data_IF_741995841762
#
_entry.id   IF_741995841762
#
_cell.length_a   1.000
_cell.length_b   1.000
_cell.length_c   1.000
_cell.angle_alpha   90.00
_cell.angle_beta   90.00
_cell.angle_gamma   90.00
#
_symmetry.space_group_name_H-M   'P 1'
#
loop_
_entity.id
_entity.type
_entity.pdbx_description
1 polymer ?
#
# COMPACT_ATOMS: atom_id res chain seq x y z
N UNK A 1 -7.75 -2.40 16.21
CA UNK A 1 -8.09 -2.69 14.67
C UNK A 1 -8.65 -4.12 14.86
N UNK A 2 -9.36 -4.55 13.35
CA UNK A 2 -10.18 -5.10 13.02
C UNK A 2 -9.41 -6.60 12.62
N UNK A 3 -7.86 -6.36 11.79
CA UNK A 3 -7.25 -7.62 11.84
C UNK A 3 -6.24 -7.68 12.68
N UNK A 4 -6.34 -7.50 13.66
CA UNK A 4 -5.53 -7.59 14.77
C UNK A 4 -5.00 -9.05 14.86
N UNK A 5 -6.05 -9.84 14.87
CA UNK A 5 -5.83 -11.23 14.80
C UNK A 5 -5.32 -12.30 13.41
N UNK A 6 -5.03 -11.72 12.74
CA UNK A 6 -4.74 -11.88 11.26
C UNK A 6 -3.34 -12.28 10.98
N UNK A 7 -2.98 -13.18 10.38
CA UNK A 7 -1.42 -13.45 10.23
C UNK A 7 -1.38 -13.26 8.73
N UNK A 8 -0.03 -12.67 8.37
CA UNK A 8 0.73 -12.10 9.40
C UNK A 8 0.45 -10.48 9.78
N UNK A 9 0.56 -10.54 11.09
CA UNK A 9 -0.08 -8.85 12.07
C UNK A 9 0.21 -7.95 11.57
N UNK A 10 1.44 -7.44 10.63
CA UNK A 10 2.01 -6.11 10.14
C UNK A 10 1.62 -6.08 8.93
N UNK A 11 1.48 -7.26 7.75
CA UNK A 11 0.80 -6.40 7.10
C UNK A 11 -0.43 -6.69 6.74
N UNK A 12 -1.14 -7.08 7.81
CA UNK A 12 -2.86 -6.49 7.86
C UNK A 12 -3.00 -5.51 8.70
N UNK A 13 -1.92 -5.49 9.28
CA UNK A 13 -2.11 -3.51 10.02
C UNK A 13 -2.38 -2.73 9.16
N UNK A 14 -1.03 -2.81 8.53
CA UNK A 14 -0.82 -1.90 7.07
C UNK A 14 -1.85 -1.86 6.08
N UNK A 15 -2.31 -3.08 5.95
CA UNK A 15 -3.63 -3.45 4.67
C UNK A 15 -4.84 -2.33 5.86
N UNK A 16 -5.05 -2.55 7.15
CA UNK A 16 -5.93 -1.87 7.17
C UNK A 16 -6.02 -0.49 7.47
N UNK A 17 -4.46 0.27 7.61
CA UNK A 17 -4.42 1.34 7.52
C UNK A 17 -4.43 2.30 6.27
N UNK A 18 -4.41 1.63 5.07
CA UNK A 18 -4.12 1.70 3.89
C UNK A 18 -5.75 1.97 3.81
N UNK A 19 -6.49 0.78 3.88
CA UNK A 19 -8.33 0.95 3.93
C UNK A 19 -9.26 1.89 4.39
N UNK A 20 -8.19 2.74 5.77
CA UNK A 20 -8.92 4.12 5.90
C UNK A 20 -8.52 5.28 5.31
N UNK A 21 -7.30 5.29 4.19
CA UNK A 21 -7.26 6.25 3.23
C UNK A 21 -7.73 6.15 2.10
N UNK A 22 -8.55 7.00 1.83
CA UNK A 22 -9.06 7.36 0.31
C UNK A 22 -8.06 7.26 -0.61
N UNK A 23 -8.22 6.75 -1.18
CA UNK A 23 -7.31 6.10 -2.75
C UNK A 23 -7.79 5.96 -4.60
N UNK A 24 -8.97 6.30 -4.76
CA UNK A 24 -9.53 6.01 -5.63
C UNK A 24 -8.45 6.45 -6.85
N UNK A 25 -8.31 5.57 -8.08
CA UNK A 25 -7.20 6.58 -9.57
C UNK A 25 -7.96 7.65 -9.52
N UNK A 26 -6.88 8.72 -10.14
CA UNK A 26 -6.80 9.89 -10.41
C UNK A 26 -6.37 10.37 -9.51
N UNK A 27 -7.23 9.73 -8.10
CA UNK A 27 -6.96 11.03 -6.74
C UNK A 27 -6.26 10.60 -5.64
N UNK A 28 -5.17 10.14 -5.84
CA UNK A 28 -4.30 9.21 -4.61
C UNK A 28 -3.54 9.93 -3.92
N UNK A 29 -3.47 11.55 -4.33
CA UNK A 29 -2.83 12.19 -3.70
C UNK A 29 -2.33 12.34 -1.93
N UNK A 30 -3.68 11.63 -1.08
CA UNK A 30 -3.57 11.25 0.70
C UNK A 30 -2.81 10.03 0.51
N UNK A 31 -2.81 8.76 -0.41
CA UNK A 31 -2.11 7.70 -0.15
C UNK A 31 -0.59 8.07 -0.36
N UNK A 32 -0.34 8.70 -1.53
CA UNK A 32 1.22 9.54 -1.82
C UNK A 32 1.57 10.00 -0.65
N UNK A 33 0.77 11.23 -0.07
CA UNK A 33 1.49 11.80 0.94
C UNK A 33 1.45 10.92 2.26
N UNK A 34 0.87 9.74 2.30
CA UNK A 34 0.51 8.99 3.26
C UNK A 34 1.98 8.03 3.35
N UNK A 35 2.46 7.41 2.19
CA UNK A 35 3.66 6.85 1.85
C UNK A 35 4.96 7.31 1.91
N UNK A 36 4.83 8.80 1.72
CA UNK A 36 5.86 9.88 2.00
C UNK A 36 6.58 9.89 3.29
N UNK A 37 5.37 10.41 3.96
CA UNK A 37 5.40 10.24 5.58
C UNK A 37 5.96 9.02 6.11
N UNK A 38 5.60 8.08 5.99
CA UNK A 38 5.45 6.67 6.30
C UNK A 38 7.77 6.51 5.96
N UNK A 39 8.04 6.63 5.08
CA UNK A 39 9.30 6.55 4.62
C UNK A 39 10.58 7.38 5.17
N UNK A 40 9.83 8.56 5.28
CA UNK A 40 10.49 10.28 5.57
C UNK A 40 10.76 10.23 7.37
N UNK A 41 9.27 9.54 7.78
CA UNK A 41 9.60 9.55 9.81
C UNK A 41 10.20 8.38 10.10
N UNK A 42 10.74 7.00 9.18
CA UNK A 42 11.70 6.02 9.50
C UNK A 42 12.69 6.53 9.22
N UNK A 43 13.49 7.33 8.56
CA UNK A 43 14.26 8.25 7.27
C UNK A 43 15.18 7.38 6.62
N UNK A 44 14.16 6.82 6.29
CA UNK A 44 14.06 6.29 4.98
C UNK A 44 14.53 7.06 3.31
N UNK A 45 15.29 6.71 2.31
CA UNK A 45 15.45 8.07 1.51
C UNK A 45 14.01 7.48 0.72
N UNK A 46 13.12 8.79 0.48
CA UNK A 46 12.06 8.90 0.18
C UNK A 46 12.14 10.07 -0.84
N UNK A 47 11.13 9.47 -2.78
CA UNK A 47 11.08 9.96 -3.12
C UNK A 47 9.49 10.28 -4.08
N UNK A 48 9.56 11.14 -4.55
CA UNK A 48 7.77 11.49 -5.12
C UNK A 48 8.28 11.95 -6.20
N UNK A 49 7.72 11.38 -7.65
CA UNK A 49 7.74 12.24 -8.85
C UNK A 49 6.51 13.17 -9.17
N UNK A 50 6.86 13.66 -11.02
CA UNK A 50 5.52 14.64 -11.36
C UNK A 50 4.30 13.83 -11.21
N UNK A 51 3.96 12.46 -11.29
CA UNK A 51 2.49 11.72 -11.59
C UNK A 51 2.11 11.55 -10.08
N UNK A 52 3.57 11.71 -8.79
CA UNK A 52 2.96 11.35 -7.27
C UNK A 52 3.28 10.14 -7.17
N UNK A 53 3.99 9.03 -7.98
CA UNK A 53 4.73 8.20 -7.53
C UNK A 53 5.86 8.02 -6.76
N UNK A 54 5.82 7.20 -5.81
CA UNK A 54 6.73 6.98 -4.32
C UNK A 54 7.47 6.20 -4.55
N UNK A 55 8.89 6.18 -4.22
CA UNK A 55 9.86 5.34 -4.32
C UNK A 55 10.96 5.62 -2.83
N UNK A 56 10.12 3.93 -2.11
CA UNK A 56 11.14 4.28 -0.53
C UNK A 56 12.29 3.40 -1.01
N UNK A 57 13.73 3.65 -0.53
CA UNK A 57 14.49 2.97 -0.57
C UNK A 57 14.92 2.13 0.77
N UNK A 58 15.10 1.17 1.07
CA UNK A 58 15.74 0.70 2.38
C UNK A 58 17.29 -0.31 2.23
N UNK A 59 18.05 0.27 3.07
CA UNK A 59 19.67 -0.13 2.64
C UNK A 59 19.98 -1.53 2.74
N UNK A 60 21.20 -2.30 2.09
CA UNK A 60 20.93 -3.53 2.62
C UNK A 60 21.55 -3.67 4.19
N UNK A 61 21.01 -4.90 4.51
CA UNK A 61 21.39 -5.21 6.13
C UNK A 61 22.89 -5.22 5.90
N UNK A 62 23.82 -5.56 7.18
CA UNK A 62 24.85 -5.03 7.28
C UNK A 62 25.97 -6.78 6.89
N UNK A 63 26.45 -6.10 5.43
CA UNK A 63 27.45 -7.49 4.65
C UNK A 63 26.44 -8.14 3.66
N UNK A 64 25.46 -7.37 3.15
CA UNK A 64 24.78 -7.72 2.26
C UNK A 64 24.77 -6.59 0.93
N UNK A 65 25.75 -5.37 1.36
CA UNK A 65 26.04 -4.26 0.20
C UNK A 65 26.18 -4.61 -0.81
N UNK A 66 26.81 -5.39 -1.16
CA UNK A 66 26.99 -6.24 -2.82
C UNK A 66 26.22 -6.89 -3.33
N UNK A 67 24.70 -7.54 -2.51
CA UNK A 67 23.83 -7.73 -3.31
C UNK A 67 22.72 -7.17 -4.32
N UNK A 68 22.24 -7.72 -5.11
CA UNK A 68 21.77 -7.16 -6.33
C UNK A 68 20.21 -6.05 -5.61
N UNK A 69 20.26 -5.24 -5.83
CA UNK A 69 19.14 -4.06 -5.77
C UNK A 69 17.83 -5.09 -5.54
N UNK A 70 16.97 -5.33 -5.15
CA UNK A 70 15.36 -6.15 -5.36
C UNK A 70 14.78 -4.56 -5.39
N UNK A 71 13.82 -4.18 -6.74
CA UNK A 71 12.21 -3.57 -6.59
C UNK A 71 11.26 -4.22 -6.28
N UNK A 72 10.13 -4.24 -5.30
CA UNK A 72 8.97 -4.56 -4.83
C UNK A 72 8.28 -3.04 -5.29
N UNK A 73 7.45 -3.62 -6.36
CA UNK A 73 6.53 -2.95 -7.01
C UNK A 73 4.99 -3.10 -6.87
N UNK A 74 4.09 -2.16 -6.48
CA UNK A 74 2.22 -2.44 -6.35
C UNK A 74 1.95 -1.02 -6.69
N UNK A 75 0.56 -0.78 -7.61
CA UNK A 75 -0.01 0.42 -7.54
C UNK A 75 -1.03 0.89 -6.40
N UNK A 76 -0.87 1.85 -6.06
CA UNK A 76 -1.77 2.67 -4.69
C UNK A 76 -2.95 3.00 -4.90
N UNK A 77 -3.47 3.20 -5.86
CA UNK A 77 -4.72 2.72 -6.82
C UNK A 77 -5.86 2.09 -6.74
N UNK A 78 -7.40 2.22 -6.75
CA UNK A 78 -8.08 1.64 -6.35
C UNK A 78 -9.30 1.48 -7.18
N UNK A 79 -9.90 0.45 -7.87
CA UNK A 79 -11.32 0.41 -8.46
C UNK A 79 -12.35 0.48 -7.81
N UNK A 80 -13.60 1.66 -7.44
CA UNK A 80 -13.96 2.22 -6.43
C UNK A 80 -15.48 2.14 -7.13
N UNK A 81 -16.11 0.92 -6.71
CA UNK A 81 -17.40 0.53 -7.18
C UNK A 81 -18.39 0.22 -5.94
N UNK A 82 -19.50 -0.23 -5.72
CA UNK A 82 -20.15 -0.12 -4.45
C UNK A 82 -21.39 -1.00 -4.88
N UNK A 83 -21.89 -1.11 -4.22
CA UNK A 83 -22.97 -2.28 -4.14
C UNK A 83 -24.45 -1.91 -4.36
N UNK A 84 -25.91 -2.07 -5.15
CA UNK A 84 -26.85 -1.05 -5.28
C UNK A 84 -27.59 -0.61 -4.00
N UNK A 85 -27.32 0.62 -3.51
CA UNK A 85 -28.60 0.75 -2.23
C UNK A 85 -27.44 1.51 -1.14
N UNK A 86 -25.53 0.79 -1.56
CA UNK A 86 -24.98 1.39 -1.04
C UNK A 86 -24.64 3.10 -0.69
N UNK A 87 -24.83 3.57 0.13
CA UNK A 87 -24.12 5.06 0.32
C UNK A 87 -22.41 5.30 0.60
N UNK A 88 -21.60 5.39 -0.08
CA UNK A 88 -20.56 5.66 0.22
C UNK A 88 -19.17 6.32 -0.96
N UNK A 89 -19.02 7.28 -0.39
CA UNK A 89 -18.19 8.46 -0.89
C UNK A 89 -16.67 8.07 -0.78
N UNK A 90 -16.17 7.28 -1.64
CA UNK A 90 -14.69 7.30 -1.88
C UNK A 90 -13.50 8.42 -1.86
N UNK A 91 -14.24 9.20 -2.06
CA UNK A 91 -13.27 10.42 -1.86
C UNK A 91 -13.28 10.70 -0.29
N UNK A 92 -13.55 10.25 0.27
CA UNK A 92 -14.00 10.43 2.18
C UNK A 92 -14.00 9.83 3.17
N UNK A 93 -14.84 8.53 2.69
CA UNK A 93 -14.99 7.28 3.51
C UNK A 93 -14.07 6.39 3.30
N UNK A 94 -13.95 5.89 4.39
CA UNK A 94 -12.96 4.70 4.54
C UNK A 94 -13.48 3.33 4.24
N UNK A 95 -13.01 2.76 3.34
CA UNK A 95 -13.29 1.37 3.11
C UNK A 95 -13.71 0.37 4.67
N UNK A 96 -14.32 -0.14 4.83
CA UNK A 96 -15.37 -0.85 5.86
C UNK A 96 -14.98 -1.86 5.87
N UNK A 97 -13.95 -2.55 6.59
CA UNK A 97 -13.52 -3.91 6.65
C UNK A 97 -14.57 -4.87 7.65
N UNK A 98 -14.57 -6.10 6.75
CA UNK A 98 -15.61 -7.47 7.41
C UNK A 98 -14.38 -8.80 7.42
N UNK A 99 -14.68 -9.53 8.80
CA UNK A 99 -13.97 -10.88 8.41
C UNK A 99 -15.59 -11.86 8.80
N UNK A 100 -15.18 -12.53 7.44
CA UNK A 100 -16.45 -13.47 7.79
C UNK A 100 -15.83 -14.84 7.08
N UNK A 101 -15.68 -15.87 8.60
CA UNK A 101 -14.72 -16.82 8.11
C UNK A 101 -13.33 -16.38 7.84
N UNK A 102 -12.58 -17.29 6.53
CA UNK A 102 -11.54 -17.25 6.50
C UNK A 102 -11.68 -15.91 5.26
N UNK A 103 -12.35 -14.90 5.16
CA UNK A 103 -12.62 -13.47 4.32
C UNK A 103 -12.33 -12.49 4.89
N UNK A 104 -11.70 -11.90 3.97
CA UNK A 104 -11.30 -10.52 4.62
C UNK A 104 -12.26 -9.88 3.58
N UNK A 105 -13.36 -8.96 3.80
CA UNK A 105 -14.10 -8.06 2.72
C UNK A 105 -14.66 -6.98 3.20
N UNK A 106 -15.05 -5.85 2.03
CA UNK A 106 -15.58 -5.17 2.06
C UNK A 106 -16.90 -4.99 2.24
N UNK A 107 -17.62 -3.81 3.10
CA UNK A 107 -18.89 -3.75 3.21
C UNK A 107 -19.77 -2.79 2.24
N UNK A 108 -19.83 -3.78 1.35
CA UNK A 108 -21.20 -3.09 0.10
C UNK A 108 -20.07 -2.45 -0.81
N UNK A 109 -18.67 -2.24 -0.52
CA UNK A 109 -17.46 -1.76 -1.64
C UNK A 109 -16.84 -2.68 -1.93
N UNK A 110 -16.28 -2.29 -3.19
CA UNK A 110 -14.74 -2.65 -3.58
C UNK A 110 -13.45 -2.44 -1.99
N UNK A 111 -12.82 -3.40 -2.37
CA UNK A 111 -12.32 -3.93 -1.57
C UNK A 111 -10.28 -3.09 -1.25
N UNK A 112 -9.89 -3.16 -2.83
CA UNK A 112 -8.95 -2.55 -2.99
C UNK A 112 -7.86 -2.66 -3.06
N UNK A 113 -7.89 -4.66 -2.36
CA UNK A 113 -6.48 -5.40 -2.74
C UNK A 113 -6.17 -5.99 -3.58
N UNK A 114 -6.28 -5.70 -4.72
CA UNK A 114 -5.28 -5.57 -5.53
C UNK A 114 -5.53 -3.85 -5.64
N UNK A 115 -4.29 -3.08 -5.52
CA UNK A 115 -2.97 -4.25 -4.80
C UNK A 115 -2.41 -3.09 -3.67
N UNK A 116 -3.28 -2.90 -2.98
CA UNK A 116 -3.10 -2.66 -1.07
C UNK A 116 -2.79 -3.60 -0.87
N UNK A 117 -2.65 -4.74 -1.21
CA UNK A 117 -2.14 -5.86 -0.37
C UNK A 117 -0.58 -5.96 -0.39
N UNK A 118 0.05 -5.82 -1.70
CA UNK A 118 1.21 -5.78 -2.56
C UNK A 118 1.96 -4.13 -1.65
N UNK A 119 0.81 -3.24 -1.52
CA UNK A 119 1.73 -2.08 -0.78
C UNK A 119 1.81 -2.26 0.43
N UNK A 120 1.01 -3.10 1.37
CA UNK A 120 1.39 -3.49 2.41
C UNK A 120 2.14 -4.46 3.03
N UNK A 121 2.82 -5.48 2.12
CA UNK A 121 3.56 -6.42 2.05
C UNK A 121 5.15 -5.94 2.10
N UNK A 122 5.01 -4.25 0.66
CA UNK A 122 5.90 -3.67 0.64
C UNK A 122 6.83 -3.07 1.87
N UNK A 123 5.74 -1.90 2.78
CA UNK A 123 5.24 -1.74 3.88
C UNK A 123 6.09 -2.55 5.37
N UNK A 124 5.66 -3.79 5.27
CA UNK A 124 5.99 -4.51 6.34
C UNK A 124 7.72 -4.94 5.83
N UNK A 125 7.57 -4.78 4.42
CA UNK A 125 9.42 -5.45 4.48
C UNK A 125 10.20 -4.72 4.72
N UNK A 126 9.91 -2.90 4.73
CA UNK A 126 10.63 -2.38 4.97
C UNK A 126 10.53 -1.95 6.26
N UNK A 127 9.73 -2.32 7.11
CA UNK A 127 9.83 -2.32 8.93
C UNK A 127 10.18 -3.54 9.59
N UNK A 128 10.30 -4.75 9.00
CA UNK A 128 11.30 -5.84 9.21
C UNK A 128 12.75 -5.65 9.38
N UNK A 129 12.95 -5.65 10.58
CA UNK A 129 14.39 -5.47 11.00
C UNK A 129 14.92 -6.82 11.25
N UNK A 130 14.18 -8.08 10.98
CA UNK A 130 14.36 -9.02 11.19
C UNK A 130 15.29 -10.38 9.69
N UNK A 131 14.46 -9.75 8.59
CA UNK A 131 14.86 -10.31 7.47
C UNK A 131 16.34 -9.45 6.90
N UNK A 132 17.33 -10.48 6.45
CA UNK A 132 18.39 -10.17 6.15
C UNK A 132 18.51 -10.07 4.21
N UNK A 133 18.69 -8.48 4.05
CA UNK A 133 18.74 -8.40 2.29
C UNK A 133 19.49 -7.34 1.94
N UNK A 134 19.37 -7.54 0.53
CA UNK A 134 20.45 -6.69 0.17
C UNK A 134 19.81 -5.32 -0.19
N UNK A 135 20.00 -4.33 -1.01
CA UNK A 135 19.39 -3.16 -1.48
C UNK A 135 17.58 -3.11 -1.72
N UNK A 136 16.66 -2.70 -1.25
CA UNK A 136 15.37 -2.51 -1.42
C UNK A 136 14.95 -1.27 -1.91
N UNK A 137 14.28 -0.92 -3.40
CA UNK A 137 13.50 -0.20 -3.68
C UNK A 137 11.69 -0.49 -3.67
N UNK A 138 11.09 0.13 -2.64
CA UNK A 138 9.85 -0.19 -3.08
C UNK A 138 8.94 0.91 -3.81
N UNK A 139 8.31 0.38 -4.47
CA UNK A 139 7.75 1.49 -5.69
C UNK A 139 6.18 1.23 -6.04
N UNK A 140 5.79 2.65 -5.74
CA UNK A 140 4.78 2.52 -5.80
C UNK A 140 3.87 3.38 -6.79
N UNK A 141 2.85 2.91 -7.74
CA UNK A 141 2.74 3.32 -8.58
C UNK A 141 1.37 4.38 -8.69
N UNK A 142 0.72 5.10 -9.57
CA UNK A 142 -0.59 5.49 -9.56
C UNK A 142 -0.87 5.28 -10.97
N UNK A 143 -2.68 5.46 -10.71
CA UNK A 143 -3.36 5.17 -12.07
C UNK A 143 -3.03 3.77 -12.62
N UNK A 144 -2.96 2.62 -12.09
CA UNK A 144 -2.81 1.69 -12.77
C UNK A 144 -4.14 1.32 -13.62
N UNK A 145 -5.17 0.64 -12.63
CA UNK A 145 -6.27 0.55 -12.65
C UNK A 145 -7.16 1.38 -13.95
N UNK A 146 -6.78 2.32 -14.45
CA UNK A 146 -7.42 3.46 -15.62
C UNK A 146 -6.51 2.77 -16.62
N UNK A 147 -5.24 1.58 -17.25
CA UNK A 147 -4.31 1.56 -18.46
C UNK A 147 -3.30 2.43 -18.09
N UNK A 148 -2.19 2.22 -17.29
CA UNK A 148 -0.64 3.09 -17.15
C UNK A 148 -0.12 3.22 -18.21
N UNK A 149 -0.53 1.59 -19.08
CA UNK A 149 0.28 1.00 -20.40
C UNK A 149 -0.05 2.62 -21.70
N UNK A 150 -0.67 3.74 -21.23
CA UNK A 150 -0.53 4.64 -22.29
C UNK A 150 -0.10 6.50 -21.49
N UNK A 151 1.18 5.71 -21.18
CA UNK A 151 2.32 6.86 -20.93
C UNK A 151 2.78 6.78 -22.33
#
# INVERSE_FOLDING_TARGET
MKTENLKPSTLFGYFEEICGIPHPSKHEEKMTAYLKNFGESRGLSTKVDEAGNVVICKPATPGMEDRKTIILQSHMDMVCESNKGVNHDFMTDPIRLVIDGDWLKADGTTLGADNGIGVAAALAVLTDDTIKHGPIECVFTVDEEIGRAHV
#
